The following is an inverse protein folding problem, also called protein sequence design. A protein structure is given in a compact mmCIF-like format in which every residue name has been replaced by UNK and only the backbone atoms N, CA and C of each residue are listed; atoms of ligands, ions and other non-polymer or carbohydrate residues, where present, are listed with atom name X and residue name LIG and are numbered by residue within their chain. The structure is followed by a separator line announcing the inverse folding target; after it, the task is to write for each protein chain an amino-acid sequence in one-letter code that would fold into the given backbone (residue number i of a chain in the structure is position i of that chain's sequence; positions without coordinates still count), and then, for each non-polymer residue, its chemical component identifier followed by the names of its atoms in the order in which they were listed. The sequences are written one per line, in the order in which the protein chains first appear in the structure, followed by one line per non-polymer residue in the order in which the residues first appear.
data_IF_597546786533
#
_entry.id   IF_597546786533
#
_cell.length_a   1.000
_cell.length_b   1.000
_cell.length_c   1.000
_cell.angle_alpha   90.00
_cell.angle_beta   90.00
_cell.angle_gamma   90.00
#
_symmetry.space_group_name_H-M   'P 1'
#
loop_
_entity.id
_entity.type
_entity.pdbx_description
1 polymer ?
#
# COMPACT_ATOMS: atom_id res chain seq x y z
N UNK A 1 -3.71 5.56 -3.19
CA UNK A 1 -2.94 4.61 -3.83
C UNK A 1 -1.28 5.08 -4.90
N UNK A 2 -1.37 5.93 -5.59
CA UNK A 2 0.15 5.83 -5.81
C UNK A 2 0.92 6.34 -5.21
N UNK A 3 1.40 6.84 -3.92
CA UNK A 3 2.10 7.06 -3.08
C UNK A 3 3.13 5.45 -2.67
N UNK A 4 1.76 4.84 -2.21
CA UNK A 4 2.14 3.10 -1.93
C UNK A 4 2.67 2.48 -2.97
N UNK A 5 1.84 2.64 -4.07
CA UNK A 5 2.47 1.98 -5.18
C UNK A 5 4.02 2.15 -5.91
N UNK A 6 4.05 3.22 -5.42
CA UNK A 6 5.60 3.90 -5.60
C UNK A 6 6.49 3.40 -4.90
N UNK A 7 6.05 3.19 -3.11
CA UNK A 7 6.87 2.71 -1.93
C UNK A 7 7.06 1.01 -2.67
N UNK A 8 5.92 0.61 -3.15
CA UNK A 8 6.28 -1.37 -3.22
C UNK A 8 7.02 -1.25 -4.42
N UNK A 9 7.21 -0.08 -5.71
CA UNK A 9 8.01 -0.90 -6.43
C UNK A 9 9.38 -0.25 -6.78
N UNK A 10 9.26 1.05 -5.76
CA UNK A 10 10.94 1.10 -5.46
C UNK A 10 11.52 -0.53 -4.40
N UNK A 11 11.13 -0.36 -3.62
CA UNK A 11 10.89 -1.78 -2.65
C UNK A 11 11.37 -3.11 -3.62
N UNK A 12 10.59 -3.06 -4.40
CA UNK A 12 10.87 -4.10 -5.00
C UNK A 12 12.36 -4.24 -6.43
N UNK A 13 12.24 -2.45 -6.75
CA UNK A 13 13.34 -2.61 -7.38
C UNK A 13 14.91 -2.35 -6.76
N UNK A 14 14.85 -2.36 -5.94
CA UNK A 14 16.04 -2.22 -4.65
C UNK A 14 16.17 -3.76 -4.51
N UNK A 15 15.68 -4.75 -4.04
CA UNK A 15 15.61 -5.99 -3.87
C UNK A 15 16.43 -6.61 -5.33
N UNK A 16 15.69 -6.10 -6.55
CA UNK A 16 15.47 -6.84 -7.88
C UNK A 16 17.36 -6.20 -8.13
N UNK A 17 17.33 -4.89 -7.78
CA UNK A 17 18.89 -4.73 -8.71
C UNK A 17 20.12 -5.23 -7.53
N UNK A 18 19.80 -6.17 -6.75
CA UNK A 18 20.88 -6.83 -5.26
C UNK A 18 20.50 -8.45 -5.87
N UNK A 19 19.33 -9.17 -5.76
CA UNK A 19 19.45 -10.33 -6.06
C UNK A 19 19.65 -10.92 -7.13
N UNK A 20 18.79 -10.28 -8.12
CA UNK A 20 18.63 -10.12 -9.74
C UNK A 20 18.26 -11.31 -10.09
N UNK A 21 16.93 -11.24 -9.45
CA UNK A 21 15.95 -12.33 -9.33
C UNK A 21 14.52 -11.77 -8.98
N UNK A 22 13.69 -12.35 -9.92
CA UNK A 22 12.35 -12.21 -9.21
C UNK A 22 11.41 -13.19 -8.83
N UNK A 23 12.06 -14.30 -8.93
CA UNK A 23 11.57 -16.04 -8.31
C UNK A 23 11.70 -15.79 -7.33
N UNK A 24 10.06 -16.04 -6.59
CA UNK A 24 9.63 -15.79 -5.67
C UNK A 24 10.47 -16.95 -4.54
N UNK A 25 10.24 -18.00 -5.36
CA UNK A 25 11.12 -19.50 -4.87
C UNK A 25 12.93 -18.95 -4.29
N UNK A 26 13.25 -18.27 -4.70
CA UNK A 26 14.67 -18.46 -4.33
C UNK A 26 14.98 -16.82 -3.87
N UNK A 27 14.01 -16.24 -3.22
CA UNK A 27 13.64 -15.20 -2.05
C UNK A 27 13.25 -15.67 -0.91
N UNK A 28 14.16 -15.42 0.39
CA UNK A 28 13.85 -15.66 1.75
C UNK A 28 14.90 -15.17 2.15
N UNK A 29 14.48 -14.91 3.98
CA UNK A 29 15.40 -14.13 4.65
C UNK A 29 15.75 -12.87 4.41
N UNK A 30 15.31 -11.95 3.58
CA UNK A 30 16.00 -10.75 3.19
C UNK A 30 16.05 -9.88 4.30
N UNK A 31 15.55 -9.63 5.51
CA UNK A 31 15.20 -9.09 6.41
C UNK A 31 16.93 -9.34 7.34
N UNK A 32 17.19 -10.27 7.44
CA UNK A 32 18.93 -10.23 8.12
C UNK A 32 20.16 -9.76 6.79
N UNK A 33 19.92 -9.53 5.79
CA UNK A 33 20.66 -9.25 5.20
C UNK A 33 20.86 -7.78 4.94
N UNK A 34 19.66 -6.89 4.44
CA UNK A 34 18.84 -5.84 3.62
C UNK A 34 17.70 -5.11 4.87
N UNK A 35 17.71 -4.98 5.89
CA UNK A 35 16.93 -4.96 6.86
C UNK A 35 16.07 -3.47 6.85
N UNK A 36 16.54 -2.29 6.01
CA UNK A 36 15.79 -0.89 5.99
C UNK A 36 14.83 -1.72 4.69
N UNK A 37 15.16 -2.23 3.32
CA UNK A 37 14.60 -2.43 2.23
C UNK A 37 13.48 -3.55 2.33
N UNK A 38 13.32 -4.43 3.24
CA UNK A 38 13.01 -5.43 4.13
C UNK A 38 11.83 -4.83 4.66
N UNK A 39 12.39 -3.72 5.25
CA UNK A 39 11.23 -3.01 6.45
C UNK A 39 10.28 -1.99 5.73
N UNK A 40 10.70 -1.08 4.77
CA UNK A 40 10.39 -0.60 3.31
C UNK A 40 8.67 -1.43 2.77
N UNK A 41 9.39 -3.10 2.33
CA UNK A 41 8.42 -3.60 1.85
C UNK A 41 7.31 -3.64 2.38
N UNK A 42 7.96 -4.14 4.04
CA UNK A 42 6.67 -4.50 5.04
C UNK A 42 5.90 -3.60 5.01
N UNK A 43 6.58 -1.97 5.27
CA UNK A 43 5.38 -1.06 5.53
C UNK A 43 4.62 -0.58 4.42
N UNK A 44 5.37 -0.93 2.86
CA UNK A 44 4.21 -0.29 1.79
C UNK A 44 3.17 -1.51 2.03
N UNK A 45 3.30 -3.05 1.99
CA UNK A 45 2.22 -3.93 2.30
C UNK A 45 1.10 -3.44 3.46
N UNK A 46 1.40 -3.00 4.49
CA UNK A 46 0.99 -2.67 5.33
C UNK A 46 -0.18 -1.28 4.98
N UNK A 47 0.36 -0.99 4.59
CA UNK A 47 -0.15 0.42 4.07
C UNK A 47 -1.44 0.82 2.58
N UNK A 48 -0.72 -1.00 2.21
CA UNK A 48 -1.60 -1.68 0.70
C UNK A 48 -2.84 -2.27 1.52
N UNK A 49 -2.65 -2.48 2.15
CA UNK A 49 -3.52 -3.40 2.98
C UNK A 49 -4.78 -2.70 4.05
N UNK A 50 -4.68 -1.55 4.08
CA UNK A 50 -5.70 -0.37 4.40
C UNK A 50 -5.13 -0.89 6.09
N UNK A 51 -3.84 -0.41 7.00
CA UNK A 51 -3.63 -0.76 8.24
C UNK A 51 -3.74 1.29 9.07
N UNK A 52 -4.38 1.17 10.10
CA UNK A 52 -4.97 2.40 10.10
C UNK A 52 -3.42 3.44 10.33
N UNK A 53 -3.45 4.71 9.91
CA UNK A 53 -2.07 5.48 10.43
C UNK A 53 -1.77 6.03 8.95
N UNK A 54 -2.31 4.96 7.72
CA UNK A 54 -1.73 5.01 6.44
C UNK A 54 -2.92 5.91 5.42
N UNK A 55 -2.30 6.33 4.44
CA UNK A 55 -2.93 7.05 3.42
C UNK A 55 -4.54 6.20 2.73
N UNK A 56 -3.48 4.80 2.65
CA UNK A 56 -4.69 4.05 2.19
C UNK A 56 -6.13 3.34 2.99
N UNK A 57 -6.13 3.35 3.85
CA UNK A 57 -7.10 3.54 5.24
C UNK A 57 -7.86 4.68 5.25
N UNK A 58 -7.61 6.12 5.05
CA UNK A 58 -8.49 6.85 5.34
C UNK A 58 -9.32 6.90 4.01
N UNK A 59 -8.75 6.63 2.80
CA UNK A 59 -9.72 6.77 1.54
C UNK A 59 -10.53 5.20 1.19
N UNK A 60 -9.64 4.45 1.81
CA UNK A 60 -11.07 3.21 1.65
C UNK A 60 -11.83 3.42 2.24
N UNK A 61 -11.96 3.87 3.83
CA UNK A 61 -13.47 4.37 4.69
C UNK A 61 -13.64 4.92 4.28
N UNK A 62 -13.53 6.39 3.09
CA UNK A 62 -14.08 7.14 3.40
C UNK A 62 -15.07 6.65 2.26
N UNK A 63 -15.08 5.66 1.24
CA UNK A 63 -15.48 4.95 0.23
C UNK A 63 -16.19 4.51 0.49
N UNK A 64 -15.86 3.06 1.13
CA UNK A 64 -17.31 2.12 2.26
C UNK A 64 -18.37 2.97 3.12
N UNK A 65 -17.70 4.34 3.60
CA UNK A 65 -18.77 5.07 4.09
C UNK A 65 -19.99 5.61 3.60
N UNK A 66 -19.37 6.10 2.14
CA UNK A 66 -20.25 6.93 1.32
C UNK A 66 -20.68 5.97 0.07
N UNK A 67 -20.04 4.78 0.08
CA UNK A 67 -21.26 3.91 -0.32
C UNK A 67 -22.75 2.78 0.81
N UNK A 68 -22.07 3.08 1.73
CA UNK A 68 -23.01 2.29 3.22
C UNK A 68 -24.41 3.63 3.14
N UNK A 69 -23.83 4.39 2.77
CA UNK A 69 -25.04 5.24 3.11
C UNK A 69 -26.61 5.50 2.23
N UNK A 70 -26.04 4.72 0.54
CA UNK A 70 -26.88 4.48 0.13
C UNK A 70 -27.70 3.04 0.36
N UNK A 71 -29.01 3.12 0.46
CA UNK A 71 -29.75 2.16 1.22
C UNK A 71 -30.47 1.26 -0.02
N UNK A 72 -29.86 1.57 -1.51
CA UNK A 72 -30.27 0.20 -2.67
C UNK A 72 -28.86 -0.84 -1.96
N UNK A 73 -29.56 -2.36 -1.94
CA UNK A 73 -29.48 -3.06 -1.92
C UNK A 73 -27.91 -3.38 -2.91
N UNK A 74 -28.09 -3.18 -4.47
CA UNK A 74 -26.96 -3.69 -4.58
C UNK A 74 -25.39 -2.45 -4.19
N UNK A 75 -25.70 -1.15 -3.74
CA UNK A 75 -24.60 -0.64 -3.10
C UNK A 75 -23.86 -1.45 -1.46
N UNK A 76 -25.14 -1.85 -1.04
CA UNK A 76 -24.60 -2.60 0.26
C UNK A 76 -24.06 -3.81 -0.44
N UNK A 77 -24.26 -4.96 -0.77
CA UNK A 77 -24.13 -6.13 -1.15
C UNK A 77 -22.69 -5.52 -1.85
N UNK A 78 -22.24 -4.68 -3.01
CA UNK A 78 -21.08 -3.91 -3.59
C UNK A 78 -20.29 -3.98 -2.11
N UNK A 79 -20.93 -3.08 -1.14
CA UNK A 79 -19.98 -2.50 -0.49
C UNK A 79 -19.18 -3.59 0.68
N UNK A 80 -20.10 -4.68 1.00
CA UNK A 80 -20.01 -5.57 1.72
C UNK A 80 -18.72 -6.77 1.01
N UNK A 81 -18.62 -7.04 -0.15
CA UNK A 81 -17.79 -7.56 -1.15
C UNK A 81 -16.21 -7.15 -1.00
N UNK A 82 -16.54 -5.47 -1.50
CA UNK A 82 -15.78 -4.74 -1.54
C UNK A 82 -14.57 -4.49 -0.21
N UNK A 83 -15.20 -4.95 1.20
CA UNK A 83 -14.66 -5.01 2.86
C UNK A 83 -13.97 -6.19 2.61
N UNK A 84 -14.76 -7.36 2.45
CA UNK A 84 -14.47 -8.76 2.17
C UNK A 84 -13.03 -8.92 1.55
N UNK A 85 -12.71 -7.59 0.42
CA UNK A 85 -11.67 -7.94 -0.18
C UNK A 85 -10.59 -7.70 -0.07
N UNK A 86 -10.27 -7.13 1.25
CA UNK A 86 -9.36 -6.87 2.43
C UNK A 86 -9.02 -7.82 2.75
N UNK A 87 -9.74 -8.76 3.11
CA UNK A 87 -8.55 -10.06 3.39
C UNK A 87 -7.92 -10.78 2.21
N UNK A 88 -8.64 -11.08 1.28
CA UNK A 88 -7.78 -11.39 0.19
C UNK A 88 -6.63 -10.87 -0.31
N UNK A 89 -6.60 -9.24 -0.09
CA UNK A 89 -5.14 -8.34 -0.42
C UNK A 89 -4.19 -8.57 0.93
N UNK A 90 -4.95 -8.65 2.32
CA UNK A 90 -3.54 -9.04 3.17
C UNK A 90 -3.04 -10.41 3.58
N UNK A 91 -3.75 -11.35 2.87
CA UNK A 91 -3.48 -13.41 2.38
C UNK A 91 -2.35 -12.58 1.48
N UNK A 92 -2.17 -12.06 0.29
CA UNK A 92 -1.39 -12.45 -0.38
C UNK A 92 0.06 -11.09 0.19
N UNK A 93 -0.33 -9.97 0.26
CA UNK A 93 0.81 -9.11 0.81
C UNK A 93 1.96 -10.36 1.99
N UNK A 94 0.94 -10.80 2.87
CA UNK A 94 1.47 -11.70 3.97
C UNK A 94 2.48 -12.63 3.60
N UNK A 95 1.66 -13.35 2.44
CA UNK A 95 2.59 -14.42 1.82
C UNK A 95 3.65 -14.09 0.84
N UNK A 96 3.43 -13.09 0.77
CA UNK A 96 4.93 -12.15 0.09
C UNK A 96 5.88 -11.78 0.88
N UNK A 97 5.61 -11.15 2.34
CA UNK A 97 6.14 -10.96 3.11
C UNK A 97 7.23 -12.02 3.60
N UNK A 98 5.77 -13.20 4.08
CA UNK A 98 6.03 -14.41 4.42
C UNK A 98 7.65 -14.97 3.72
N UNK A 99 7.38 -15.44 2.51
CA UNK A 99 8.12 -15.82 1.60
C UNK A 99 9.79 -15.15 1.52
N UNK A 100 9.58 -13.93 0.92
CA UNK A 100 10.74 -12.84 0.66
C UNK A 100 11.63 -12.43 1.45
N UNK A 101 10.62 -12.30 3.19
CA UNK A 101 11.39 -11.04 3.46
C UNK A 101 11.82 -11.99 4.81
N UNK A 102 10.77 -12.44 5.32
CA UNK A 102 11.29 -13.55 6.66
C UNK A 102 11.58 -14.91 6.61
N UNK A 103 12.20 -15.70 7.15
CA UNK A 103 12.57 -17.15 7.37
C UNK A 103 13.90 -17.21 7.30
N UNK A 104 14.67 -18.44 6.90
CA UNK A 104 15.93 -18.79 6.53
C UNK A 104 16.83 -18.15 4.96
N UNK A 105 17.80 -17.30 5.34
CA UNK A 105 18.40 -17.29 3.87
C UNK A 105 17.99 -18.55 3.00
N UNK A 106 17.57 -18.29 1.75
CA UNK A 106 17.12 -19.29 0.81
C UNK A 106 18.94 -19.74 0.26
N UNK A 107 19.69 -18.36 -0.10
CA UNK A 107 21.31 -19.17 -0.74
C UNK A 107 22.14 -17.97 0.30
N UNK A 108 23.35 -19.11 0.21
CA UNK A 108 23.98 -18.40 1.12
C UNK A 108 25.14 -17.32 -0.04
N UNK A 109 24.85 -17.27 -1.72
CA UNK A 109 25.33 -15.86 -2.17
C UNK A 109 24.86 -14.37 -1.86
N UNK A 110 23.01 -14.49 -1.42
CA UNK A 110 22.39 -13.59 -0.58
C UNK A 110 22.94 -13.41 0.92
N UNK A 111 24.14 -14.09 1.56
CA UNK A 111 24.51 -13.60 3.20
C UNK A 111 25.28 -11.99 2.56
N UNK A 112 26.03 -11.59 1.39
CA UNK A 112 26.78 -10.71 1.21
C UNK A 112 25.96 -9.01 0.90
N UNK A 113 24.80 -9.00 0.20
CA UNK A 113 23.51 -8.35 0.16
C UNK A 113 24.19 -6.87 0.42
N UNK A 114 24.42 -5.60 -0.21
CA UNK A 114 24.33 -4.72 0.57
C UNK A 114 22.62 -3.98 0.75
N UNK A 115 22.72 -3.02 2.22
CA UNK A 115 21.18 -2.62 1.89
C UNK A 115 21.11 -1.41 1.36
N UNK A 116 20.42 -0.58 1.38
CA UNK A 116 20.04 1.10 0.81
C UNK A 116 21.06 1.55 0.89
N UNK A 117 21.19 2.31 -0.14
CA UNK A 117 22.35 3.46 -0.09
C UNK A 117 21.32 4.62 0.17
N UNK A 118 21.84 5.89 0.17
CA UNK A 118 21.18 7.09 1.10
C UNK A 118 20.41 7.68 0.32
N UNK A 119 20.68 7.44 -1.20
CA UNK A 119 19.40 8.38 -2.16
C UNK A 119 18.21 7.34 -2.39
N UNK A 120 18.52 5.97 -1.84
CA UNK A 120 17.01 5.23 -2.16
C UNK A 120 16.59 5.36 -0.38
N UNK A 121 16.79 5.10 0.42
CA UNK A 121 16.70 5.55 1.82
C UNK A 121 16.07 7.42 1.88
N UNK A 122 16.52 7.86 1.31
CA UNK A 122 15.50 9.44 1.29
C UNK A 122 14.59 9.44 0.47
N UNK A 123 14.70 8.74 -0.90
CA UNK A 123 13.36 8.83 -1.71
C UNK A 123 12.24 7.77 -1.64
N UNK A 124 12.79 6.51 0.01
CA UNK A 124 11.44 5.97 0.53
C UNK A 124 11.10 6.60 1.70
N UNK A 125 11.75 7.60 2.45
CA UNK A 125 11.59 8.51 3.14
C UNK A 125 10.24 9.22 2.81
N UNK A 126 10.79 10.10 1.51
CA UNK A 126 9.81 10.87 1.33
C UNK A 126 8.82 10.48 0.78
N UNK A 127 8.09 9.20 0.26
CA UNK A 127 7.22 8.18 0.06
C UNK A 127 6.22 8.22 0.94
N UNK A 128 7.14 7.27 2.59
CA UNK A 128 6.01 7.33 3.52
C UNK A 128 6.08 8.30 4.21
N UNK A 129 6.56 9.38 4.09
CA UNK A 129 6.03 10.99 5.21
C UNK A 129 4.95 11.17 4.00
N UNK A 130 4.71 11.33 3.13
CA UNK A 130 3.86 11.61 1.95
C UNK A 130 2.40 10.50 2.27
N UNK A 131 2.63 8.94 2.55
CA UNK A 131 1.47 7.69 2.77
C UNK A 131 1.00 8.31 4.30
N UNK A 132 2.14 8.85 5.26
CA UNK A 132 1.85 8.81 6.91
C UNK A 132 1.07 10.13 7.34
N UNK A 133 1.36 11.27 6.50
CA UNK A 133 0.82 12.58 6.76
C UNK A 133 -0.46 12.61 6.11
N UNK A 134 -1.00 11.81 4.71
CA UNK A 134 -2.03 12.12 4.94
C UNK A 134 -3.14 10.86 5.29
N UNK A 135 -2.48 10.22 5.66
CA UNK A 135 -3.10 8.82 6.78
C UNK A 135 -3.42 9.13 8.40
N UNK A 136 -2.50 10.34 8.51
CA UNK A 136 -3.12 10.71 9.83
C UNK A 136 -3.88 12.11 9.81
N UNK A 137 -3.31 12.71 8.80
CA UNK A 137 -4.22 14.63 9.16
C UNK A 137 -4.65 14.17 7.34
N UNK A 138 -5.71 13.90 6.86
CA UNK A 138 -6.36 13.60 5.09
C UNK A 138 -7.06 14.95 5.04
N UNK A 139 -7.20 16.29 6.33
CA UNK A 139 -8.18 17.13 6.35
C UNK A 139 -7.61 18.21 5.18
N UNK A 140 -6.73 18.38 5.17
CA UNK A 140 -6.19 19.61 3.68
C UNK A 140 -6.41 19.09 2.81
N UNK A 141 -5.90 17.71 2.51
CA UNK A 141 -6.55 16.95 0.87
C UNK A 141 -7.68 16.76 0.68
N UNK A 142 -8.60 16.68 2.07
CA UNK A 142 -10.26 16.46 1.58
C UNK A 142 -10.82 18.13 0.92
N UNK A 143 -10.31 19.29 2.09
CA UNK A 143 -10.38 20.79 1.50
C UNK A 143 -9.95 20.93 0.35
N UNK A 144 -8.98 20.58 0.09
CA UNK A 144 -8.50 20.64 -2.01
C UNK A 144 -9.73 20.39 -2.78
N UNK A 145 -9.34 19.19 -1.99
CA UNK A 145 -10.72 18.42 -3.04
C UNK A 145 -12.07 18.47 -3.46
N UNK A 146 -12.41 19.06 -2.15
CA UNK A 146 -14.03 19.23 -2.10
C UNK A 146 -14.70 19.89 -2.88
N UNK A 147 -13.81 21.24 -3.35
CA UNK A 147 -14.95 22.25 -4.02
C UNK A 147 -15.00 21.61 -5.01
N UNK A 148 -14.20 20.60 -5.98
CA UNK A 148 -14.28 20.18 -7.22
C UNK A 148 -15.45 19.18 -7.08
N UNK A 149 -15.36 18.01 -6.46
CA UNK A 149 -15.80 17.25 -5.87
C UNK A 149 -17.77 17.60 -5.57
N UNK A 150 -18.15 18.79 -4.80
CA UNK A 150 -19.15 19.57 -5.09
C UNK A 150 -19.78 19.60 -6.37
N UNK A 151 -19.36 20.47 -7.33
CA UNK A 151 -19.33 20.71 -8.76
C UNK A 151 -19.73 19.25 -9.47
N UNK A 152 -19.27 17.98 -9.37
CA UNK A 152 -19.30 16.81 -10.09
C UNK A 152 -20.76 16.08 -9.37
N UNK A 153 -20.63 16.23 -8.17
CA UNK A 153 -21.86 15.68 -7.22
C UNK A 153 -23.33 16.55 -7.80
N UNK A 154 -23.45 17.53 -7.99
CA UNK A 154 -24.11 18.40 -8.21
C UNK A 154 -24.78 18.37 -9.49
N UNK A 155 -24.06 17.70 -10.80
CA UNK A 155 -23.90 17.22 -11.96
C UNK A 155 -24.59 15.94 -12.03
N UNK A 156 -23.58 15.08 -11.54
CA UNK A 156 -24.39 13.50 -11.46
C UNK A 156 -25.67 13.47 -10.79
N UNK A 157 -26.28 14.55 -9.77
CA UNK A 157 -27.48 14.50 -9.16
C UNK A 157 -28.66 14.74 -10.02
N UNK A 158 -28.86 15.74 -11.00
CA UNK A 158 -29.87 16.26 -11.60
C UNK A 158 -29.72 15.20 -13.13
N UNK A 159 -29.55 14.20 -13.33
CA UNK A 159 -29.70 13.26 -14.13
C UNK A 159 -30.50 12.11 -13.64
N UNK A 160 -31.79 12.26 -14.39
CA UNK A 160 -32.47 11.11 -13.54
C UNK A 160 -32.19 9.60 -13.38
N UNK A 161 -32.32 8.88 -12.44
CA UNK A 161 -32.24 7.30 -11.83
C UNK A 161 -32.87 6.92 -13.02
#
# INVERSE_FOLDING_TARGET
HGLITALFFAAIGMIYERTHTRDMAKLGGLLKVMPFISTIFVLAGLASLGLPGFSGFVAEMTVFMGAWEKTDTLYRVATILACASIVVTAVYILRAVGKAIMGPLESGDHATLADARWNEKLAAALLIAGIVIIGVAPFWLNELIGPGMDVMIQKLSVIPK
#
